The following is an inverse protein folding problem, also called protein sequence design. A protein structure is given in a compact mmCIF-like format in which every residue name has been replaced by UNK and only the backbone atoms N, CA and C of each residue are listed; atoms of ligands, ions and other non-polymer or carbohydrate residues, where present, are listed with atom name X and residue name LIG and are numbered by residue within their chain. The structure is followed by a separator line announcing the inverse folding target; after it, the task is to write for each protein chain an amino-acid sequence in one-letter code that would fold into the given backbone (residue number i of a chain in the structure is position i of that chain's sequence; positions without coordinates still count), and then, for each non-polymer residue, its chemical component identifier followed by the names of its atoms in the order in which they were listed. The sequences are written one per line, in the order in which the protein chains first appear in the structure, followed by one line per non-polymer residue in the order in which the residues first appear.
data_IF_774121593567
#
_entry.id   IF_774121593567
#
_cell.length_a   1.000
_cell.length_b   1.000
_cell.length_c   1.000
_cell.angle_alpha   90.00
_cell.angle_beta   90.00
_cell.angle_gamma   90.00
#
_symmetry.space_group_name_H-M   'P 1'
#
loop_
_entity.id
_entity.type
_entity.pdbx_description
1 polymer ?
#
# COMPACT_ATOMS: atom_id res chain seq x y z
N UNK A 1 14.36 -6.27 -24.40
CA UNK A 1 12.97 -5.14 -24.41
C UNK A 1 13.17 -3.93 -23.98
N UNK A 2 12.58 -2.97 -24.57
CA UNK A 2 12.84 -1.24 -24.18
C UNK A 2 12.33 -1.47 -22.75
N UNK A 3 13.00 -0.43 -22.16
CA UNK A 3 12.65 0.07 -20.87
C UNK A 3 11.47 1.44 -20.98
N UNK A 4 10.93 1.30 -20.26
CA UNK A 4 9.95 2.59 -19.65
C UNK A 4 10.88 3.73 -19.42
N UNK A 5 10.68 5.06 -19.53
CA UNK A 5 11.11 5.87 -18.79
C UNK A 5 10.59 6.25 -17.44
N UNK A 6 10.97 5.83 -16.83
CA UNK A 6 10.08 5.98 -15.11
C UNK A 6 10.92 7.40 -14.45
N UNK A 7 9.96 8.46 -14.12
CA UNK A 7 9.94 9.83 -12.82
C UNK A 7 9.43 9.06 -11.63
N UNK A 8 10.37 9.02 -10.81
CA UNK A 8 9.47 7.92 -9.58
C UNK A 8 9.35 9.79 -8.64
N UNK A 9 7.94 9.48 -7.49
CA UNK A 9 8.13 10.58 -6.72
C UNK A 9 7.73 10.32 -4.84
N UNK A 10 8.42 10.72 -4.31
CA UNK A 10 8.12 10.13 -2.98
C UNK A 10 8.75 8.93 -2.03
N UNK A 11 10.05 8.84 -2.82
CA UNK A 11 11.15 7.86 -2.60
C UNK A 11 11.75 7.71 -0.96
N UNK A 12 10.95 8.01 -0.12
CA UNK A 12 11.68 7.95 1.41
C UNK A 12 10.86 7.08 2.20
N UNK A 13 9.53 6.82 1.37
CA UNK A 13 8.66 6.08 2.90
C UNK A 13 8.87 4.74 3.07
N UNK A 14 8.41 4.63 4.13
CA UNK A 14 8.57 3.31 4.46
C UNK A 14 7.52 2.01 3.59
N UNK A 15 6.79 1.86 2.69
CA UNK A 15 6.63 1.34 1.76
C UNK A 15 7.43 1.53 0.77
N UNK A 16 7.55 2.61 0.22
CA UNK A 16 8.12 3.39 -0.84
C UNK A 16 9.62 2.87 -1.23
N UNK A 17 10.58 3.17 -0.33
CA UNK A 17 12.12 2.23 -0.02
C UNK A 17 12.05 1.45 -1.15
N UNK A 18 11.08 0.00 -0.81
CA UNK A 18 11.52 -1.09 -1.61
C UNK A 18 11.26 -1.25 -3.15
N UNK A 19 10.31 0.05 -3.37
CA UNK A 19 9.58 -0.32 -4.79
C UNK A 19 10.50 0.88 -5.20
N UNK A 20 11.01 1.98 -5.14
CA UNK A 20 12.23 2.52 -5.35
C UNK A 20 13.62 2.13 -5.79
N UNK A 21 13.58 1.11 -4.52
CA UNK A 21 14.83 0.07 -4.90
C UNK A 21 14.97 -1.23 -5.67
N UNK A 22 13.81 -1.42 -6.26
CA UNK A 22 13.64 -2.73 -7.35
C UNK A 22 13.43 -1.96 -8.22
N UNK A 23 12.77 -0.48 -8.39
CA UNK A 23 12.47 0.05 -9.88
C UNK A 23 14.29 0.56 -10.52
N UNK A 24 14.61 0.76 -9.43
CA UNK A 24 16.56 1.61 -9.79
C UNK A 24 17.08 0.16 -10.16
N UNK A 25 16.98 -0.96 -9.40
CA UNK A 25 17.62 -1.78 -9.87
C UNK A 25 17.21 -2.65 -11.14
N UNK A 26 16.08 -2.32 -11.71
CA UNK A 26 15.23 -2.83 -13.00
C UNK A 26 16.02 -1.71 -14.29
N UNK A 27 16.82 -0.82 -13.88
CA UNK A 27 17.29 0.23 -14.67
C UNK A 27 16.26 1.17 -15.21
N UNK A 28 15.07 0.95 -14.57
CA UNK A 28 14.07 1.92 -16.01
C UNK A 28 13.77 3.47 -14.76
N UNK A 29 14.42 3.58 -14.24
CA UNK A 29 14.33 4.56 -13.33
C UNK A 29 15.02 5.88 -14.44
N UNK A 30 14.51 6.69 -14.50
CA UNK A 30 15.26 7.81 -15.77
C UNK A 30 15.48 8.72 -14.22
N UNK A 31 14.32 9.53 -13.71
CA UNK A 31 14.05 10.47 -12.69
C UNK A 31 13.72 9.85 -11.33
N UNK A 32 14.25 10.44 -9.98
CA UNK A 32 14.16 10.86 -8.84
C UNK A 32 13.66 12.11 -8.69
N UNK A 33 12.01 12.17 -8.13
CA UNK A 33 11.44 13.96 -7.89
C UNK A 33 11.58 14.07 -6.81
N UNK A 34 11.67 15.07 -6.46
CA UNK A 34 11.78 15.31 -4.77
C UNK A 34 11.89 16.37 -4.34
N UNK A 35 11.00 16.77 -3.27
CA UNK A 35 10.48 18.66 -2.59
C UNK A 35 11.44 19.01 -2.23
N UNK A 36 12.06 20.51 -2.17
CA UNK A 36 13.03 20.92 -1.14
C UNK A 36 13.23 20.38 0.29
N UNK A 37 14.29 20.36 1.19
CA UNK A 37 14.62 19.60 1.96
C UNK A 37 14.40 18.06 2.31
N UNK A 38 14.17 17.42 1.27
CA UNK A 38 14.20 15.85 1.24
C UNK A 38 16.18 15.33 0.95
N UNK A 39 15.89 14.59 1.92
CA UNK A 39 17.47 13.71 2.12
C UNK A 39 17.14 12.56 0.79
N UNK A 40 18.34 13.02 -0.07
CA UNK A 40 18.43 12.02 -1.35
C UNK A 40 20.08 11.35 -1.62
N UNK A 41 20.87 11.62 0.29
CA UNK A 41 21.89 10.51 0.00
C UNK A 41 21.89 9.17 -0.51
N UNK A 42 20.96 8.66 0.07
CA UNK A 42 20.46 7.22 -0.10
C UNK A 42 20.43 6.84 -1.85
N UNK A 43 20.38 7.53 -2.24
CA UNK A 43 19.75 7.42 -3.58
C UNK A 43 21.24 7.25 -4.51
N UNK A 44 21.56 6.31 -5.66
CA UNK A 44 23.05 5.76 -6.28
C UNK A 44 22.93 6.95 -7.31
N UNK A 45 24.46 7.48 -7.17
CA UNK A 45 25.08 8.68 -7.90
C UNK A 45 24.56 8.88 -9.40
N UNK A 46 24.40 7.33 -10.14
CA UNK A 46 23.73 7.58 -11.34
C UNK A 46 22.22 7.92 -11.85
N UNK A 47 21.24 8.06 -10.53
CA UNK A 47 20.47 8.06 -10.91
C UNK A 47 19.81 9.74 -11.32
N UNK A 48 19.36 10.30 -11.83
CA UNK A 48 18.97 11.96 -11.89
C UNK A 48 17.94 12.13 -10.61
N UNK A 49 18.37 12.84 -10.52
CA UNK A 49 17.89 13.70 -8.70
C UNK A 49 16.93 15.38 -9.02
N UNK A 50 15.73 15.71 -9.27
CA UNK A 50 15.21 16.71 -9.67
C UNK A 50 14.38 17.10 -8.51
N UNK A 51 15.03 18.33 -7.73
CA UNK A 51 14.20 18.83 -6.91
C UNK A 51 12.49 19.72 -7.49
N UNK A 52 11.75 19.73 -6.98
CA UNK A 52 10.44 20.09 -8.09
C UNK A 52 9.68 20.11 -6.73
N UNK A 53 8.88 21.60 -6.74
CA UNK A 53 7.53 21.42 -6.12
C UNK A 53 6.38 21.27 -7.11
N UNK A 54 5.77 20.14 -6.33
CA UNK A 54 4.34 19.47 -7.01
C UNK A 54 3.77 20.84 -7.51
N UNK A 55 3.60 21.58 -6.68
CA UNK A 55 2.28 22.48 -6.86
C UNK A 55 2.93 23.79 -8.31
N UNK A 56 4.22 23.39 -8.52
CA UNK A 56 4.76 24.72 -9.60
C UNK A 56 4.57 23.69 -11.08
N UNK A 57 3.61 23.99 -11.61
CA UNK A 57 3.07 23.27 -12.63
C UNK A 57 4.34 23.16 -14.23
N UNK A 58 4.61 24.44 -14.40
CA UNK A 58 5.78 24.84 -15.08
C UNK A 58 7.69 23.72 -14.60
N UNK A 59 7.44 23.82 -13.48
CA UNK A 59 8.96 23.09 -13.57
C UNK A 59 8.65 21.53 -13.35
N UNK A 60 7.24 21.14 -12.92
CA UNK A 60 6.69 19.69 -13.27
C UNK A 60 6.76 19.72 -14.41
N UNK A 61 6.52 20.29 -15.61
CA UNK A 61 6.24 19.98 -17.08
C UNK A 61 7.50 19.58 -17.46
N UNK A 62 8.69 20.90 -16.80
CA UNK A 62 10.21 21.02 -17.44
C UNK A 62 10.89 19.45 -17.12
N UNK A 63 10.38 19.09 -15.82
CA UNK A 63 10.83 17.75 -14.71
C UNK A 63 10.35 16.49 -16.04
N UNK A 64 9.72 16.56 -16.39
CA UNK A 64 8.61 15.44 -17.63
C UNK A 64 9.13 15.03 -18.39
N UNK A 65 9.67 16.17 -19.51
CA UNK A 65 9.51 16.31 -20.68
C UNK A 65 9.63 14.53 -21.31
N UNK A 66 11.25 13.85 -20.57
CA UNK A 66 11.61 13.03 -21.46
C UNK A 66 10.74 12.08 -20.27
N UNK A 67 9.76 11.48 -20.09
CA UNK A 67 9.15 10.49 -19.01
C UNK A 67 7.75 9.95 -19.95
N UNK A 68 8.22 8.54 -19.34
CA UNK A 68 6.83 7.68 -19.97
C UNK A 68 5.65 7.60 -18.82
N UNK A 69 6.56 7.14 -17.78
CA UNK A 69 5.77 7.19 -16.73
C UNK A 69 5.94 7.78 -15.49
N UNK A 70 4.74 8.45 -14.95
CA UNK A 70 4.86 8.70 -13.44
C UNK A 70 4.83 7.55 -12.49
N UNK A 71 4.99 7.70 -11.47
CA UNK A 71 4.74 6.94 -10.47
C UNK A 71 4.89 7.63 -8.88
N UNK A 72 3.97 7.74 -8.32
CA UNK A 72 4.07 8.75 -6.98
C UNK A 72 3.55 7.61 -5.92
N UNK A 73 4.52 7.90 -4.76
CA UNK A 73 4.57 6.78 -3.98
C UNK A 73 4.17 7.79 -2.51
N UNK A 74 3.47 8.47 -2.58
CA UNK A 74 3.60 9.43 -1.60
C UNK A 74 2.77 8.71 -0.23
N UNK A 75 2.93 9.14 1.37
CA UNK A 75 1.85 8.67 2.26
C UNK A 75 0.89 9.73 2.06
N UNK A 76 0.26 9.33 3.27
CA UNK A 76 -1.64 9.58 3.82
C UNK A 76 -1.33 11.46 3.14
N UNK A 77 -0.60 11.61 3.94
CA UNK A 77 -0.24 13.73 4.19
C UNK A 77 -0.22 13.88 2.56
N UNK A 78 0.25 13.22 1.57
CA UNK A 78 0.87 13.66 0.53
C UNK A 78 -0.42 13.33 -0.67
N UNK A 79 -1.05 12.76 -0.72
CA UNK A 79 -2.13 12.22 -1.39
C UNK A 79 -2.87 13.26 -2.20
N UNK A 80 -3.08 14.99 -1.67
CA UNK A 80 -3.61 15.80 -2.31
C UNK A 80 -2.67 16.59 -2.91
N UNK A 81 -1.19 15.94 -2.94
CA UNK A 81 -0.14 17.00 -4.07
C UNK A 81 -0.15 17.12 -5.09
N UNK A 82 -0.77 15.10 -5.24
CA UNK A 82 -0.55 14.45 -6.22
C UNK A 82 -1.48 14.76 -7.62
N UNK A 83 -2.77 16.09 -7.03
CA UNK A 83 -2.90 16.65 -8.13
C UNK A 83 -2.29 17.68 -9.10
N UNK A 84 -0.91 18.07 -8.65
CA UNK A 84 -0.18 19.14 -9.35
C UNK A 84 0.52 17.82 -10.78
N UNK A 85 0.52 16.24 -10.37
CA UNK A 85 0.45 15.94 -11.31
C UNK A 85 -0.33 15.57 -12.53
N UNK A 86 -1.33 15.82 -12.11
CA UNK A 86 -3.40 15.61 -12.63
C UNK A 86 -2.97 17.10 -13.81
N UNK A 87 -2.51 18.31 -13.49
CA UNK A 87 -2.59 19.52 -14.15
C UNK A 87 -1.40 19.03 -14.75
N UNK A 88 0.19 18.49 -14.56
CA UNK A 88 0.97 18.82 -15.70
C UNK A 88 1.24 18.04 -16.39
N UNK A 89 0.57 16.82 -16.41
CA UNK A 89 0.51 15.36 -17.06
C UNK A 89 0.08 15.72 -18.70
N UNK A 90 -0.66 16.03 -18.68
CA UNK A 90 -1.49 16.82 -19.94
C UNK A 90 -0.78 17.68 -21.16
N UNK A 91 0.37 18.17 -20.37
CA UNK A 91 1.00 18.77 -21.31
C UNK A 91 2.38 18.60 -21.56
N UNK A 92 2.17 17.23 -20.98
CA UNK A 92 3.95 16.90 -21.76
C UNK A 92 3.87 15.28 -22.36
N UNK A 93 4.51 14.67 -22.60
CA UNK A 93 4.58 13.00 -23.08
C UNK A 93 4.89 12.18 -22.31
N UNK A 94 3.90 11.88 -21.13
CA UNK A 94 3.90 11.45 -20.29
C UNK A 94 2.28 10.23 -20.59
N UNK A 95 2.69 8.97 -20.91
CA UNK A 95 1.83 8.31 -21.30
C UNK A 95 0.61 7.62 -20.13
N UNK A 96 0.93 7.11 -18.85
CA UNK A 96 1.05 6.55 -17.77
C UNK A 96 1.38 7.07 -16.21
N UNK A 97 0.39 6.87 -15.43
CA UNK A 97 0.45 8.15 -14.31
C UNK A 97 -0.26 6.48 -13.11
N UNK A 98 0.79 6.54 -12.40
CA UNK A 98 0.49 5.85 -11.42
C UNK A 98 0.31 6.10 -9.86
N UNK A 99 -0.81 6.51 -9.73
CA UNK A 99 -0.80 7.22 -8.90
C UNK A 99 -0.41 6.35 -7.43
N UNK A 100 0.14 7.38 -6.05
CA UNK A 100 -0.18 6.25 -5.00
C UNK A 100 -1.09 6.03 -3.92
N UNK A 101 -1.57 4.48 -3.85
CA UNK A 101 -2.51 3.73 -3.43
C UNK A 101 -1.82 2.81 -2.66
N UNK A 102 -1.57 1.13 -3.09
CA UNK A 102 -1.48 0.05 -2.24
C UNK A 102 -2.37 -0.13 -1.25
N UNK A 103 -3.87 -0.01 -1.58
CA UNK A 103 -4.82 -0.48 -0.29
C UNK A 103 -5.62 -1.46 -1.21
N UNK A 104 -6.54 -0.90 -1.16
CA UNK A 104 -8.13 -1.52 -2.27
C UNK A 104 -9.10 -0.67 -2.28
N UNK A 105 -9.96 -1.37 -3.20
CA UNK A 105 -11.24 -0.28 -3.00
C UNK A 105 -12.52 -0.39 -2.17
N UNK A 106 -12.64 0.55 -2.01
CA UNK A 106 -13.71 0.82 -0.55
C UNK A 106 -15.22 0.90 -0.83
N UNK A 107 -15.88 0.60 0.13
CA UNK A 107 -17.54 0.58 0.31
C UNK A 107 -17.51 2.26 0.72
N UNK A 108 -19.00 2.52 0.58
CA UNK A 108 -19.16 3.90 0.90
C UNK A 108 -18.54 4.06 2.05
N UNK A 109 -18.77 3.46 3.37
CA UNK A 109 -18.17 3.74 4.59
C UNK A 109 -17.07 3.91 4.51
N UNK A 110 -15.87 3.11 3.81
CA UNK A 110 -14.67 3.41 3.46
C UNK A 110 -13.87 4.69 3.11
N UNK A 111 -15.20 4.82 2.21
CA UNK A 111 -14.97 6.40 1.61
C UNK A 111 -15.28 7.68 2.36
N UNK A 112 -15.62 7.54 3.42
CA UNK A 112 -15.59 8.51 4.48
C UNK A 112 -14.61 8.60 5.00
N UNK A 113 -13.59 7.46 4.88
CA UNK A 113 -12.23 7.59 5.55
C UNK A 113 -11.23 9.14 4.44
N UNK A 114 -10.95 9.79 5.19
CA UNK A 114 -10.41 10.93 4.50
C UNK A 114 -9.36 10.35 3.78
N UNK A 115 -8.11 9.67 3.89
CA UNK A 115 -7.62 9.22 2.83
C UNK A 115 -7.83 8.63 2.16
N UNK A 116 -8.77 7.58 2.02
CA UNK A 116 -8.77 6.79 1.18
C UNK A 116 -10.12 7.16 0.03
N UNK A 117 -10.44 8.41 0.41
CA UNK A 117 -11.45 9.14 -0.52
C UNK A 117 -10.94 10.17 -0.85
N UNK A 118 -9.25 10.71 -0.81
CA UNK A 118 -8.91 11.50 -1.20
C UNK A 118 -7.53 10.39 -2.53
N UNK A 119 -7.66 9.43 -2.15
CA UNK A 119 -7.08 8.58 -2.99
C UNK A 119 -8.52 8.19 -4.30
N UNK A 120 -9.57 8.23 -3.88
CA UNK A 120 -10.75 7.93 -4.86
C UNK A 120 -10.90 9.21 -6.05
N UNK A 121 -10.95 10.28 -5.34
CA UNK A 121 -10.74 12.20 -6.09
C UNK A 121 -9.24 11.90 -6.74
N UNK A 122 -8.38 11.76 -6.18
CA UNK A 122 -6.95 12.00 -6.97
C UNK A 122 -7.25 10.51 -8.53
N UNK A 123 -7.70 9.55 -9.02
CA UNK A 123 -8.03 8.47 -9.81
C UNK A 123 -9.58 9.27 -10.69
N UNK A 124 -10.09 9.73 -10.02
CA UNK A 124 -11.09 10.31 -10.79
C UNK A 124 -10.92 11.33 -11.48
N UNK A 125 -10.06 12.22 -10.50
CA UNK A 125 -9.61 13.89 -11.51
C UNK A 125 -8.42 13.34 -12.84
N UNK A 126 -7.53 12.35 -12.34
CA UNK A 126 -6.93 11.79 -13.70
C UNK A 126 -7.40 11.21 -14.85
N UNK A 127 -8.23 10.74 -14.68
CA UNK A 127 -9.43 10.02 -15.65
C UNK A 127 -9.92 11.49 -16.30
N UNK A 128 -10.53 12.11 -15.55
CA UNK A 128 -11.45 13.42 -15.91
C UNK A 128 -10.39 14.22 -16.79
N UNK A 129 -8.83 13.94 -17.02
CA UNK A 129 -8.32 14.73 -17.10
C UNK A 129 -7.88 13.84 -18.27
N UNK A 130 -8.05 12.87 -18.97
CA UNK A 130 -7.62 12.42 -20.24
C UNK A 130 -5.99 11.68 -19.45
N UNK A 131 -6.32 11.32 -18.55
CA UNK A 131 -4.68 10.65 -18.21
C UNK A 131 -4.70 9.18 -17.90
N UNK A 132 -4.15 7.92 -18.83
CA UNK A 132 -4.47 7.11 -18.01
C UNK A 132 -3.35 6.79 -16.90
N UNK A 133 -4.23 6.14 -16.02
CA UNK A 133 -3.93 5.30 -14.49
C UNK A 133 -3.77 3.98 -15.10
N UNK A 134 -2.74 3.74 -13.58
CA UNK A 134 -2.72 2.34 -13.21
C UNK A 134 -2.66 2.09 -11.83
N UNK A 135 -3.84 1.80 -11.17
CA UNK A 135 -3.64 1.55 -9.76
C UNK A 135 -2.98 0.01 -9.32
N UNK A 136 -2.35 0.00 -8.23
CA UNK A 136 -1.56 -1.27 -7.76
C UNK A 136 -2.15 -1.79 -6.18
N UNK A 137 -2.91 -2.41 -6.27
CA UNK A 137 -3.96 -2.64 -5.44
C UNK A 137 -3.59 -4.35 -4.34
N UNK A 138 -3.07 -3.95 -2.88
CA UNK A 138 -2.64 -5.08 -2.29
C UNK A 138 -2.98 -5.55 -1.15
N UNK A 139 -4.34 -4.72 -0.55
CA UNK A 139 -4.74 -5.20 0.51
C UNK A 139 -4.25 -4.27 1.78
N UNK A 140 -3.69 -5.64 2.25
CA UNK A 140 -2.71 -5.06 2.95
C UNK A 140 -1.30 -5.52 3.33
N UNK A 141 -0.48 -4.43 3.61
CA UNK A 141 1.11 -5.03 3.79
C UNK A 141 1.20 -5.96 4.62
N UNK A 142 2.02 -7.17 4.92
CA UNK A 142 1.82 -8.09 6.07
C UNK A 142 2.34 -7.56 7.13
N UNK A 143 3.60 -7.00 7.34
CA UNK A 143 3.87 -6.11 8.06
C UNK A 143 3.25 -5.02 9.18
N UNK A 144 2.37 -4.13 8.49
CA UNK A 144 1.04 -3.85 8.97
C UNK A 144 0.26 -4.87 9.88
N UNK A 145 -0.27 -5.85 8.83
CA UNK A 145 -1.59 -6.87 9.82
C UNK A 145 -0.97 -7.44 10.79
N UNK A 146 0.54 -8.17 10.44
CA UNK A 146 1.14 -8.87 11.73
C UNK A 146 2.14 -8.49 12.87
N UNK A 147 2.47 -7.14 12.60
CA UNK A 147 2.90 -6.68 13.64
C UNK A 147 2.35 -5.07 13.86
N UNK A 148 1.44 -4.71 13.84
CA UNK A 148 1.49 -3.67 14.59
C UNK A 148 -0.01 -3.46 15.63
N UNK A 149 -0.58 -4.55 15.93
CA UNK A 149 -1.85 -4.81 16.92
C UNK A 149 -3.12 -4.34 16.19
N UNK A 150 -2.85 -3.19 15.11
CA UNK A 150 -3.99 -3.29 14.39
C UNK A 150 -4.82 -3.83 13.64
N UNK A 151 -4.86 -4.95 13.73
CA UNK A 151 -5.57 -5.93 12.85
C UNK A 151 -5.79 -7.14 14.04
N UNK A 152 -5.58 -7.25 15.06
CA UNK A 152 -5.99 -7.73 16.24
C UNK A 152 -4.73 -9.05 16.02
N UNK A 153 -3.96 -8.96 15.67
CA UNK A 153 -2.42 -9.91 15.71
C UNK A 153 -1.76 -9.63 16.59
N UNK A 154 -1.49 -10.09 17.70
CA UNK A 154 -0.09 -10.04 18.59
C UNK A 154 0.83 -10.95 18.85
N UNK A 155 1.67 -10.81 17.54
CA UNK A 155 2.68 -12.03 17.38
C UNK A 155 3.80 -12.32 18.98
N UNK A 156 4.01 -11.05 19.56
CA UNK A 156 4.91 -11.52 20.70
C UNK A 156 4.14 -12.02 21.87
N UNK A 157 2.56 -11.61 22.29
CA UNK A 157 1.91 -11.55 23.46
C UNK A 157 1.07 -13.18 23.06
N UNK A 158 1.64 -13.44 21.73
CA UNK A 158 0.42 -14.92 21.93
C UNK A 158 -0.88 -14.38 21.61
N UNK A 159 -1.41 -13.86 20.99
CA UNK A 159 -2.95 -13.25 20.95
C UNK A 159 -3.64 -13.09 19.73
N UNK A 160 -4.73 -13.45 19.71
CA UNK A 160 -5.36 -12.91 18.35
C UNK A 160 -7.22 -12.81 19.06
N UNK A 161 -7.62 -11.47 18.22
CA UNK A 161 -8.89 -11.17 18.38
C UNK A 161 -9.39 -11.23 17.03
N UNK A 162 -10.23 -12.03 16.95
CA UNK A 162 -11.47 -12.40 15.81
C UNK A 162 -12.13 -10.93 15.54
N UNK A 163 -12.16 -10.29 14.03
CA UNK A 163 -13.79 -9.54 14.26
C UNK A 163 -14.43 -10.25 13.08
N UNK A 164 -15.57 -10.16 13.81
CA UNK A 164 -16.63 -10.94 12.80
C UNK A 164 -16.07 -12.27 12.80
N UNK A 165 -16.15 -12.67 10.91
CA UNK A 165 -16.09 -14.05 10.67
C UNK A 165 -14.63 -13.78 10.28
N UNK A 166 -13.85 -13.05 10.63
CA UNK A 166 -12.28 -12.95 10.67
C UNK A 166 -11.30 -14.54 10.60
N UNK A 167 -11.95 -15.59 11.38
CA UNK A 167 -11.19 -16.43 12.00
C UNK A 167 -11.14 -17.39 10.48
N UNK A 168 -12.23 -17.79 9.63
CA UNK A 168 -12.52 -18.23 8.16
C UNK A 168 -12.66 -17.47 7.05
N UNK A 169 -12.30 -16.11 6.98
CA UNK A 169 -12.14 -14.44 5.85
C UNK A 169 -10.76 -15.26 5.51
N UNK A 170 -10.33 -15.04 4.62
CA UNK A 170 -8.87 -14.50 3.87
C UNK A 170 -8.68 -13.08 3.82
N UNK A 171 -7.17 -13.59 4.45
CA UNK A 171 -6.67 -11.39 4.48
C UNK A 171 -5.90 -11.56 3.26
N UNK A 172 -5.53 -10.83 2.56
CA UNK A 172 -5.18 -10.33 1.61
C UNK A 172 -3.77 -9.43 1.88
N UNK A 173 -2.37 -10.22 1.99
CA UNK A 173 -1.30 -9.62 1.98
C UNK A 173 -0.03 -9.91 0.95
N UNK A 174 0.51 -8.84 1.04
CA UNK A 174 1.75 -8.66 0.77
C UNK A 174 2.75 -8.00 1.33
N UNK A 175 4.07 -8.55 1.55
CA UNK A 175 5.31 -7.78 2.04
C UNK A 175 5.51 -6.92 1.25
N UNK A 176 6.53 -5.69 1.82
CA UNK A 176 7.14 -4.77 1.04
C UNK A 176 8.06 -4.94 0.02
N UNK A 177 8.82 -6.34 0.26
CA UNK A 177 9.47 -6.66 -0.91
C UNK A 177 8.75 -7.48 -2.10
N UNK A 178 7.77 -7.92 -1.98
CA UNK A 178 7.21 -8.90 -2.81
C UNK A 178 6.15 -7.09 -3.99
N UNK A 179 5.98 -6.52 -2.78
CA UNK A 179 5.69 -5.20 -3.73
C UNK A 179 6.56 -4.46 -4.51
N UNK A 180 7.91 -4.43 -3.90
CA UNK A 180 8.67 -3.75 -4.86
C UNK A 180 8.59 -4.59 -6.12
N UNK A 181 9.35 -5.56 -6.01
CA UNK A 181 9.63 -6.80 -6.83
C UNK A 181 8.26 -6.30 -8.54
N UNK A 182 7.20 -6.90 -7.55
CA UNK A 182 6.01 -6.56 -8.64
C UNK A 182 5.68 -5.22 -9.01
N UNK A 183 6.69 -4.26 -8.56
CA UNK A 183 5.80 -2.23 -9.27
C UNK A 183 7.50 -2.81 -10.46
N UNK A 184 8.62 -3.41 -10.26
CA UNK A 184 9.66 -3.54 -11.17
C UNK A 184 9.31 -4.49 -12.52
N UNK A 185 8.30 -5.68 -12.05
CA UNK A 185 8.37 -6.46 -12.89
C UNK A 185 6.55 -5.76 -13.86
N UNK A 186 5.62 -5.10 -13.21
CA UNK A 186 4.86 -4.14 -13.94
C UNK A 186 5.36 -2.75 -14.81
N UNK A 187 6.45 -2.06 -14.34
CA UNK A 187 6.39 -0.93 -14.69
C UNK A 187 7.64 -0.68 -15.61
N UNK A 188 8.63 -1.62 -15.57
CA UNK A 188 9.76 -1.47 -15.73
C UNK A 188 9.82 -1.75 -17.96
N UNK A 189 9.81 -2.58 -17.64
CA UNK A 189 9.51 -3.40 -19.46
C UNK A 189 7.99 -3.41 -20.01
N UNK A 190 6.88 -3.64 -18.98
CA UNK A 190 5.97 -3.89 -20.02
C UNK A 190 5.13 -2.83 -20.35
N UNK A 191 4.81 -3.19 -22.02
CA UNK A 191 4.16 -2.26 -22.69
C UNK A 191 3.40 -1.05 -22.45
N UNK A 192 3.07 0.22 -22.44
CA UNK A 192 2.38 0.74 -21.68
C UNK A 192 0.51 0.70 -22.04
N UNK A 193 0.43 0.04 -23.39
CA UNK A 193 -0.72 0.00 -24.14
C UNK A 193 -1.60 -1.26 -22.92
N UNK A 194 -0.59 -2.20 -22.20
CA UNK A 194 -0.94 -3.46 -21.06
C UNK A 194 -1.27 -2.87 -19.75
N UNK A 195 -0.89 -1.74 -19.51
CA UNK A 195 -1.00 -0.82 -18.50
C UNK A 195 -1.74 -0.14 -18.13
N UNK A 196 -2.41 0.58 -19.04
CA UNK A 196 -3.48 1.40 -19.45
C UNK A 196 -4.98 1.09 -18.83
N UNK A 197 -5.17 2.27 -17.42
CA UNK A 197 -6.87 1.97 -17.03
C UNK A 197 -7.02 0.96 -16.31
N UNK A 198 -6.14 -0.02 -15.38
CA UNK A 198 -5.88 -0.80 -14.70
C UNK A 198 -5.99 -0.57 -13.33
N UNK A 199 -6.74 -1.72 -12.77
CA UNK A 199 -6.53 -2.00 -11.13
C UNK A 199 -5.82 -3.13 -11.21
N UNK A 200 -4.49 -2.93 -10.79
CA UNK A 200 -3.56 -4.61 -10.64
C UNK A 200 -3.37 -5.08 -9.29
N UNK A 201 -4.30 -6.14 -9.31
CA UNK A 201 -4.22 -6.86 -8.03
C UNK A 201 -3.30 -7.25 -7.41
N UNK A 202 -2.43 -7.67 -6.36
CA UNK A 202 -1.40 -8.13 -5.82
C UNK A 202 -1.64 -9.21 -5.15
N UNK A 203 -1.51 -10.30 -4.86
CA UNK A 203 -1.63 -11.43 -4.05
C UNK A 203 -0.13 -12.47 -3.28
N UNK A 204 0.27 -11.65 -2.58
CA UNK A 204 1.38 -12.48 -1.98
C UNK A 204 0.98 -14.21 -1.11
N UNK A 205 0.48 -13.70 0.03
CA UNK A 205 -0.08 -14.83 0.35
C UNK A 205 -1.61 -14.37 1.34
N UNK A 206 -2.09 -15.48 1.38
CA UNK A 206 -4.23 -15.41 1.61
C UNK A 206 -4.21 -15.87 3.13
N UNK A 207 -4.00 -15.75 4.11
CA UNK A 207 -3.92 -16.33 5.13
C UNK A 207 -5.51 -15.69 6.09
N UNK A 208 -6.25 -17.39 6.61
CA UNK A 208 -7.00 -16.94 7.58
C UNK A 208 -6.75 -16.84 9.18
N UNK A 209 -7.69 -16.06 9.72
CA UNK A 209 -7.53 -16.00 11.18
C UNK A 209 -7.17 -16.94 11.87
N UNK A 210 -7.49 -18.26 11.63
CA UNK A 210 -7.44 -19.57 12.17
C UNK A 210 -5.57 -19.94 11.53
N UNK A 211 -5.75 -19.71 10.64
CA UNK A 211 -3.94 -20.32 10.08
C UNK A 211 -2.84 -19.05 10.98
N UNK A 212 -3.55 -17.69 11.08
CA UNK A 212 -2.82 -17.11 11.84
C UNK A 212 -2.47 -17.36 13.36
N UNK A 213 -3.77 -18.18 13.74
CA UNK A 213 -3.59 -18.59 15.33
C UNK A 213 -2.71 -19.94 15.09
N UNK A 214 -2.98 -20.44 14.32
CA UNK A 214 -2.04 -22.38 14.35
C UNK A 214 -0.31 -21.70 14.07
N UNK A 215 -0.01 -20.64 13.30
CA UNK A 215 1.40 -20.18 13.60
C UNK A 215 1.78 -19.70 14.36
N UNK A 216 1.04 -19.21 15.01
CA UNK A 216 1.51 -18.33 16.70
C UNK A 216 1.39 -19.57 17.66
N UNK A 217 0.40 -20.46 17.61
CA UNK A 217 0.89 -21.84 18.25
C UNK A 217 1.97 -22.20 18.35
N UNK A 218 2.49 -22.87 17.26
CA UNK A 218 3.51 -22.97 16.50
C UNK A 218 4.84 -22.60 16.82
N UNK A 219 5.11 -20.81 17.19
CA UNK A 219 5.84 -19.97 17.49
C UNK A 219 6.11 -20.50 19.01
N UNK A 220 5.12 -20.50 19.67
CA UNK A 220 5.44 -20.40 20.96
C UNK A 220 5.06 -21.37 21.67
N UNK A 221 4.61 -22.70 20.64
CA UNK A 221 4.59 -23.88 21.93
C UNK A 221 3.02 -24.58 22.41
N UNK A 222 2.42 -23.62 22.65
CA UNK A 222 1.19 -23.01 23.33
C UNK A 222 0.49 -22.35 22.05
N UNK A 223 -1.10 -22.71 22.75
CA UNK A 223 -2.07 -22.51 22.05
C UNK A 223 -1.98 -20.51 22.40
N UNK A 224 -2.14 -19.56 20.97
CA UNK A 224 -2.77 -18.56 21.18
C UNK A 224 -3.85 -17.92 22.19
N UNK A 225 -3.90 -16.96 23.30
CA UNK A 225 -5.23 -16.35 23.78
C UNK A 225 -6.29 -15.63 22.59
N UNK A 226 -7.63 -16.36 22.32
CA UNK A 226 -8.38 -16.33 21.46
C UNK A 226 -9.59 -15.18 22.06
N UNK A 227 -9.79 -13.95 21.31
CA UNK A 227 -10.79 -13.31 21.73
C UNK A 227 -11.31 -12.69 20.59
N UNK A 228 -12.86 -12.29 20.64
CA UNK A 228 -13.59 -11.93 19.67
C UNK A 228 -14.03 -11.13 19.86
N UNK A 229 -14.50 -9.83 19.12
CA UNK A 229 -15.56 -8.48 18.39
C UNK A 229 -16.48 -9.20 17.66
N UNK A 230 -17.94 -9.16 17.63
CA UNK A 230 -18.54 -8.91 17.03
C UNK A 230 -18.59 -7.82 15.93
N UNK A 231 -19.36 -7.96 14.57
CA UNK A 231 -19.17 -7.09 13.90
C UNK A 231 -20.04 -5.30 14.41
N UNK A 232 -20.89 -5.96 15.03
CA UNK A 232 -21.61 -4.56 15.66
C UNK A 232 -20.73 -3.63 16.44
N UNK A 233 -19.97 -4.27 17.47
CA UNK A 233 -19.18 -4.03 17.81
C UNK A 233 -17.98 -2.92 16.88
N UNK A 234 -17.39 -4.22 16.06
CA UNK A 234 -16.49 -3.16 15.48
C UNK A 234 -17.06 -2.26 14.32
N UNK A 235 -18.53 -2.26 13.90
CA UNK A 235 -18.53 -1.12 13.01
C UNK A 235 -18.80 0.09 14.05
N UNK A 236 -19.55 -0.26 15.21
CA UNK A 236 -19.67 0.76 16.24
C UNK A 236 -18.56 1.78 16.22
N UNK A 237 -17.19 0.98 16.49
CA UNK A 237 -15.80 2.20 16.38
C UNK A 237 -15.53 2.11 15.15
N UNK A 238 -15.62 1.70 14.42
CA UNK A 238 -15.65 2.34 12.89
C UNK A 238 -16.18 3.97 13.06
N UNK A 239 -17.67 4.15 13.22
CA UNK A 239 -19.01 5.14 12.82
C UNK A 239 -18.55 6.18 13.87
N UNK A 240 -18.09 5.96 15.52
CA UNK A 240 -17.69 6.71 16.01
C UNK A 240 -16.07 7.36 16.26
N UNK A 241 -15.22 6.33 15.34
CA UNK A 241 -13.84 7.02 14.46
C UNK A 241 -14.27 7.88 13.66
N UNK A 242 -15.31 7.62 12.59
CA UNK A 242 -15.90 8.86 11.36
C UNK A 242 -15.65 10.06 12.26
N UNK A 243 -17.00 9.90 13.08
CA UNK A 243 -17.44 11.10 14.09
C UNK A 243 -16.27 11.87 14.65
N UNK A 244 -15.91 11.06 14.92
CA UNK A 244 -14.41 12.06 15.75
C UNK A 244 -13.57 12.52 15.07
N UNK A 245 -12.99 12.22 13.91
CA UNK A 245 -11.82 12.30 13.22
C UNK A 245 -10.58 11.14 13.83
N UNK A 246 -11.16 10.20 14.33
CA UNK A 246 -9.69 9.19 15.07
C UNK A 246 -8.97 8.73 14.12
N UNK A 247 -7.63 8.77 14.72
CA UNK A 247 -6.89 8.12 14.24
C UNK A 247 -6.74 6.63 14.07
N UNK A 248 -7.80 5.85 14.37
CA UNK A 248 -8.38 4.64 14.80
C UNK A 248 -9.16 3.89 13.93
N UNK A 249 -9.88 5.15 13.05
CA UNK A 249 -10.52 4.72 12.15
C UNK A 249 -10.54 3.58 10.99
N UNK A 250 -9.18 3.57 10.61
CA UNK A 250 -8.92 2.83 9.51
C UNK A 250 -8.54 1.47 9.57
N UNK A 251 -7.76 1.23 11.34
CA UNK A 251 -7.64 0.12 11.87
C UNK A 251 -8.99 -0.84 11.66
N UNK A 252 -9.56 -0.08 12.44
CA UNK A 252 -10.99 -1.26 12.69
C UNK A 252 -11.55 -0.95 11.59
N UNK A 253 -11.91 -0.40 10.58
CA UNK A 253 -12.11 -0.25 9.17
C UNK A 253 -11.95 -1.74 8.45
N UNK A 254 -10.38 -1.97 8.88
CA UNK A 254 -9.57 -2.78 8.02
C UNK A 254 -10.17 -4.12 8.84
N UNK A 255 -10.24 -4.14 10.33
CA UNK A 255 -10.92 -5.38 10.79
C UNK A 255 -12.10 -5.98 9.87
N UNK A 256 -13.28 -4.37 10.28
CA UNK A 256 -14.64 -4.98 9.97
C UNK A 256 -14.50 -5.81 8.37
N UNK A 257 -13.55 -5.08 7.29
CA UNK A 257 -13.63 -5.42 6.13
C UNK A 257 -12.79 -6.90 5.82
N UNK A 258 -11.91 -7.13 6.74
CA UNK A 258 -10.93 -8.72 6.83
C UNK A 258 -12.81 -9.59 7.83
N UNK A 259 -13.35 -9.17 8.99
CA UNK A 259 -14.28 -9.51 9.69
C UNK A 259 -15.80 -10.01 8.43
N UNK A 260 -15.40 -9.46 7.29
CA UNK A 260 -16.82 -9.62 6.41
C UNK A 260 -16.52 -10.27 5.31
N UNK A 261 -15.25 -10.82 4.94
CA UNK A 261 -14.92 -10.97 3.74
C UNK A 261 -14.15 -10.24 2.58
N UNK A 262 -14.68 -9.20 2.90
CA UNK A 262 -14.59 -8.04 1.77
C UNK A 262 -13.17 -8.09 1.24
N UNK A 263 -12.30 -7.68 2.43
CA UNK A 263 -11.06 -7.22 2.36
C UNK A 263 -9.66 -8.11 1.22
N UNK A 264 -10.29 -9.52 1.01
CA UNK A 264 -9.77 -10.14 -0.18
C UNK A 264 -10.32 -10.00 -1.46
N UNK A 265 -11.25 -8.92 -1.31
CA UNK A 265 -12.29 -9.06 -2.62
C UNK A 265 -11.76 -7.30 -2.68
N UNK A 266 -11.63 -6.93 -1.83
CA UNK A 266 -11.38 -5.18 -2.23
C UNK A 266 -10.11 -4.77 -3.13
N UNK A 267 -8.90 -5.86 -3.74
CA UNK A 267 -7.96 -5.72 -4.54
C UNK A 267 -8.53 -6.24 -6.12
N UNK A 268 -9.53 -6.51 -6.46
CA UNK A 268 -10.19 -6.86 -7.54
C UNK A 268 -9.67 -8.42 -8.18
N UNK A 269 -10.03 -8.64 -9.54
CA UNK A 269 -9.33 -9.82 -10.19
C UNK A 269 -8.61 -9.66 -11.09
N UNK A 270 -7.90 -9.09 -11.03
CA UNK A 270 -6.93 -8.42 -12.06
C UNK A 270 -5.47 -8.80 -11.56
N UNK A 271 -5.40 -10.02 -11.27
CA UNK A 271 -3.87 -10.40 -10.32
C UNK A 271 -2.53 -10.11 -11.30
N UNK A 272 -1.57 -9.67 -10.62
CA UNK A 272 -0.29 -9.73 -11.73
C UNK A 272 0.60 -10.84 -11.28
N UNK A 273 1.49 -11.56 -11.64
CA UNK A 273 2.22 -12.70 -11.20
C UNK A 273 3.57 -12.27 -11.41
N UNK A 274 4.35 -12.30 -10.58
CA UNK A 274 5.69 -11.82 -10.18
C UNK A 274 6.51 -13.43 -11.06
N UNK A 275 6.78 -13.40 -12.01
CA UNK A 275 7.54 -14.39 -12.57
C UNK A 275 8.63 -14.77 -12.08
N UNK A 276 9.14 -15.90 -11.25
CA UNK A 276 10.66 -16.15 -10.40
C UNK A 276 10.67 -15.73 -9.27
N UNK A 277 10.08 -15.08 -8.64
CA UNK A 277 9.73 -14.67 -7.37
C UNK A 277 9.11 -15.46 -6.49
N UNK A 278 9.69 -15.85 -5.38
CA UNK A 278 9.49 -17.18 -4.42
C UNK A 278 8.43 -16.29 -3.09
N UNK A 279 7.28 -16.22 -3.88
CA UNK A 279 6.57 -15.71 -2.70
C UNK A 279 6.44 -16.09 -1.22
N UNK A 280 6.53 -15.12 -0.05
CA UNK A 280 6.13 -15.81 1.49
C UNK A 280 5.17 -16.55 1.62
N UNK A 281 5.51 -17.53 2.47
CA UNK A 281 4.47 -17.97 3.65
C UNK A 281 4.18 -17.41 4.86
N UNK A 282 3.52 -18.14 5.53
CA UNK A 282 2.83 -17.50 7.08
C UNK A 282 4.27 -18.04 8.13
N UNK A 283 4.72 -19.16 7.62
CA UNK A 283 5.69 -19.60 8.36
C UNK A 283 6.94 -19.21 8.48
N UNK A 284 7.43 -18.87 6.65
CA UNK A 284 8.40 -18.31 6.67
C UNK A 284 8.46 -16.40 7.39
N UNK A 285 7.32 -16.01 7.21
CA UNK A 285 7.32 -14.66 8.17
C UNK A 285 7.38 -14.77 9.48
N UNK A 286 6.80 -15.24 9.94
CA UNK A 286 6.62 -15.68 11.58
C UNK A 286 7.89 -16.39 12.30
N UNK A 287 7.76 -17.66 11.73
CA UNK A 287 8.81 -18.92 12.09
C UNK A 287 10.45 -18.61 11.81
N UNK A 288 10.15 -18.43 10.79
CA UNK A 288 11.78 -17.60 9.96
C UNK A 288 12.18 -16.79 10.20
N UNK A 289 11.41 -15.81 11.04
CA UNK A 289 11.51 -14.60 10.86
C UNK A 289 12.02 -13.64 9.85
N UNK A 290 11.27 -13.40 8.88
CA UNK A 290 11.32 -12.68 7.83
C UNK A 290 10.27 -11.77 7.90
N UNK A 291 9.71 -11.41 8.54
CA UNK A 291 9.12 -10.75 8.91
C UNK A 291 9.35 -9.06 9.63
N UNK A 292 9.64 -8.52 8.60
CA UNK A 292 10.25 -7.13 9.01
C UNK A 292 9.70 -6.06 9.87
N UNK A 293 10.23 -5.53 10.36
CA UNK A 293 9.38 -4.06 11.21
C UNK A 293 8.35 -3.20 10.51
N UNK A 294 7.38 -2.84 10.63
CA UNK A 294 6.65 -2.07 10.30
C UNK A 294 7.10 -0.73 10.96
N UNK A 295 6.73 0.68 9.84
CA UNK A 295 6.87 1.78 10.57
C UNK A 295 6.68 1.74 12.06
N UNK A 296 7.05 3.15 12.77
CA UNK A 296 6.90 3.32 14.26
C UNK A 296 5.44 3.65 13.99
N UNK A 297 4.50 3.23 14.68
CA UNK A 297 2.79 3.72 14.71
C UNK A 297 2.82 4.68 16.22
N UNK A 298 2.44 5.67 16.09
CA UNK A 298 1.72 6.48 17.39
C UNK A 298 1.48 5.72 18.22
N UNK A 299 1.89 6.38 19.64
CA UNK A 299 2.14 5.64 20.92
C UNK A 299 0.67 5.10 21.02
N UNK A 300 -0.27 6.27 21.02
CA UNK A 300 -1.24 6.17 21.48
C UNK A 300 -2.18 5.00 21.13
N UNK A 301 -2.10 5.54 19.42
CA UNK A 301 -2.48 4.11 18.49
C UNK A 301 -2.10 2.25 19.19
N UNK A 302 -0.62 2.35 18.87
CA UNK A 302 -0.35 1.20 20.03
C UNK A 302 -1.32 0.71 21.53
N UNK A 303 -1.36 1.43 22.04
CA UNK A 303 -1.90 1.02 23.44
C UNK A 303 -3.33 1.11 23.48
N UNK A 304 -3.52 1.97 22.62
CA UNK A 304 -5.27 1.52 21.90
C UNK A 304 -5.78 0.85 21.63
N UNK A 305 -5.07 -0.56 20.91
CA UNK A 305 -5.00 -1.66 19.99
C UNK A 305 -4.69 -2.73 21.31
N UNK A 306 -3.68 -2.11 21.70
CA UNK A 306 -3.42 -3.44 23.45
C UNK A 306 -4.53 -3.52 23.91
N UNK A 307 -4.93 -2.51 24.53
CA UNK A 307 -6.42 -2.50 25.47
C UNK A 307 -7.40 -3.40 24.59
N UNK A 308 -7.46 -3.97 23.20
CA UNK A 308 -8.32 -4.11 22.77
C UNK A 308 -8.22 -5.96 22.67
N UNK A 309 -7.49 -6.54 23.23
CA UNK A 309 -6.77 -7.67 23.43
C UNK A 309 -7.80 -8.92 24.31
#
# INVERSE_FOLDING_TARGET
MTLNRIAVYGHRGWGSSSIVEALITSGAVAKVLYRAGSDVSNLPAHITKVEVDVSDEAALIEALQDIDIVISLVGHEGVQRQHGFVKAIPKTNVKLFSPSDLAGRYDEQGLKIGVNKAKYELEEAAQAAGISTTVVLIGNFAEFALNTLGMGVDLEGNRIVYSGNSADEELNLCTREYVGAAYASIFSATPISQLENRAIALRELGPMGKDIAATLESKHGIAPQISSHSLEKVNGEVEEGLASGSLFTLSWYCRKIWGTGQQAQAVGSDFWEVNGYKKATLEDLILGGELKAYRDMPPQVVEHFRQCF
#
